data_IF_735134018957
#
_entry.id   IF_735134018957
#
_cell.length_a   1.000
_cell.length_b   1.000
_cell.length_c   1.000
_cell.angle_alpha   90.00
_cell.angle_beta   90.00
_cell.angle_gamma   90.00
#
_symmetry.space_group_name_H-M   'P 1'
#
loop_
_entity.id
_entity.type
_entity.pdbx_description
1 polymer ?
#
# COMPACT_ATOMS: atom_id res chain seq x y z
N UNK A 1 35.63 4.11 -27.98
CA UNK A 1 34.64 4.51 -26.78
C UNK A 1 33.56 4.43 -26.43
N UNK A 2 34.12 2.93 -25.56
CA UNK A 2 33.33 1.83 -25.04
C UNK A 2 32.41 2.91 -23.69
N UNK A 3 31.15 3.18 -23.84
CA UNK A 3 30.34 4.02 -22.95
C UNK A 3 30.34 2.80 -21.91
N UNK A 4 30.86 3.07 -20.57
CA UNK A 4 30.60 2.53 -19.37
C UNK A 4 29.10 2.59 -19.28
N UNK A 5 28.51 1.58 -19.30
CA UNK A 5 26.71 1.16 -18.47
C UNK A 5 26.93 1.57 -17.07
N UNK A 6 26.98 2.88 -16.77
CA UNK A 6 27.02 2.94 -15.06
C UNK A 6 25.67 2.00 -14.41
N UNK A 7 26.21 0.95 -13.88
CA UNK A 7 25.58 0.26 -13.20
C UNK A 7 24.34 1.48 -11.92
N UNK A 8 23.30 1.29 -12.66
CA UNK A 8 22.37 1.92 -11.51
C UNK A 8 21.79 1.00 -10.53
N UNK A 9 22.36 1.43 -9.19
CA UNK A 9 21.98 1.01 -8.02
C UNK A 9 20.59 0.26 -8.02
N UNK A 10 21.19 -0.72 -7.20
CA UNK A 10 19.36 -1.02 -6.56
C UNK A 10 18.34 -0.19 -6.32
N UNK A 11 17.55 -0.15 -6.80
CA UNK A 11 16.41 0.37 -6.08
C UNK A 11 15.93 0.18 -4.28
N UNK A 12 15.81 0.73 -3.32
CA UNK A 12 15.11 0.41 -2.58
C UNK A 12 13.98 1.62 -1.95
N UNK A 13 12.40 1.11 -1.98
CA UNK A 13 11.58 1.90 -1.82
C UNK A 13 11.36 1.47 -0.61
N UNK A 14 10.76 2.33 0.75
CA UNK A 14 9.79 2.54 1.89
C UNK A 14 8.81 2.96 1.70
N UNK A 15 7.97 2.17 2.68
CA UNK A 15 6.57 2.78 2.98
C UNK A 15 6.63 2.59 4.86
N UNK A 16 5.85 2.92 5.54
CA UNK A 16 6.37 3.53 6.74
C UNK A 16 4.97 4.56 7.12
N UNK A 17 4.76 3.81 8.69
CA UNK A 17 3.56 4.71 9.65
C UNK A 17 4.49 5.48 10.76
N UNK A 18 5.72 5.81 11.00
CA UNK A 18 6.77 6.09 11.55
C UNK A 18 7.68 6.88 11.26
N UNK A 19 7.23 7.80 10.26
CA UNK A 19 8.07 9.22 9.91
C UNK A 19 9.59 8.88 9.93
N UNK A 20 10.31 10.25 8.84
CA UNK A 20 11.53 9.98 8.45
C UNK A 20 12.98 9.98 9.90
N UNK A 21 12.58 10.18 11.16
CA UNK A 21 13.52 10.19 11.84
C UNK A 21 13.94 8.50 12.27
N UNK A 22 12.94 7.53 12.41
CA UNK A 22 13.23 6.02 12.21
C UNK A 22 13.77 5.69 10.89
N UNK A 23 13.07 5.83 9.99
CA UNK A 23 13.77 5.97 8.22
C UNK A 23 15.01 6.40 8.24
N UNK A 24 15.65 7.11 8.45
CA UNK A 24 16.56 7.07 8.83
C UNK A 24 17.62 6.29 9.31
N UNK A 25 17.48 5.51 10.64
CA UNK A 25 17.94 4.61 11.24
C UNK A 25 18.41 3.55 10.38
N UNK A 26 17.21 3.08 9.46
CA UNK A 26 16.89 1.63 8.73
C UNK A 26 18.17 2.10 7.57
N UNK A 27 17.85 3.19 6.64
CA UNK A 27 18.87 3.64 5.73
C UNK A 27 20.46 3.49 6.14
N UNK A 28 20.70 4.11 7.30
CA UNK A 28 21.77 4.41 8.14
C UNK A 28 22.23 2.66 7.98
N UNK A 29 21.63 1.84 8.12
CA UNK A 29 22.18 0.39 8.18
C UNK A 29 22.27 -0.34 7.12
N UNK A 30 21.55 0.26 6.03
CA UNK A 30 21.56 -0.33 4.77
C UNK A 30 22.73 0.00 4.30
N UNK A 31 23.74 1.52 4.35
CA UNK A 31 24.46 2.17 4.05
C UNK A 31 25.75 1.66 4.38
N UNK A 32 25.87 0.66 5.70
CA UNK A 32 27.09 0.00 6.30
C UNK A 32 27.43 -0.88 5.47
N UNK A 33 26.20 -1.68 4.48
CA UNK A 33 26.33 -2.71 3.99
C UNK A 33 26.89 -2.66 2.71
N UNK A 34 26.42 -1.82 2.05
CA UNK A 34 26.46 -1.16 0.27
C UNK A 34 26.20 -0.23 0.04
N UNK A 35 26.41 0.74 0.12
CA UNK A 35 26.41 2.38 -1.26
C UNK A 35 25.85 2.22 -2.73
N UNK A 36 25.82 1.26 -3.43
CA UNK A 36 25.13 1.00 -4.80
C UNK A 36 23.56 0.86 -4.66
N UNK A 37 23.11 1.90 -3.85
CA UNK A 37 21.65 1.83 -3.53
C UNK A 37 20.73 2.85 -3.80
N UNK A 38 19.37 2.82 -4.94
CA UNK A 38 18.85 4.18 -4.55
C UNK A 38 17.62 4.01 -3.37
N UNK A 39 17.56 4.79 -2.60
CA UNK A 39 16.33 5.01 -2.00
C UNK A 39 15.51 5.76 -2.41
N UNK A 40 14.33 5.14 -2.46
CA UNK A 40 12.98 6.21 -2.48
C UNK A 40 12.12 5.80 -1.63
N UNK A 41 11.42 7.20 -1.04
CA UNK A 41 10.13 6.99 0.04
C UNK A 41 8.43 6.91 -0.88
N UNK A 42 7.65 5.90 -1.07
CA UNK A 42 6.59 5.97 -1.41
C UNK A 42 5.59 6.64 -0.29
N UNK A 43 5.83 5.99 1.00
CA UNK A 43 5.03 7.16 2.13
C UNK A 43 5.90 6.83 3.06
N UNK A 44 5.80 7.85 4.44
CA UNK A 44 6.48 7.77 5.78
C UNK A 44 5.21 8.32 6.57
N UNK A 45 4.44 8.35 6.02
CA UNK A 45 3.02 9.17 6.79
C UNK A 45 1.54 8.39 6.28
N UNK A 46 1.92 6.73 6.45
CA UNK A 46 0.77 6.43 6.35
C UNK A 46 0.25 5.98 7.90
N UNK A 47 -0.88 6.73 7.78
CA UNK A 47 -2.05 6.73 9.30
C UNK A 47 -1.21 5.34 10.40
N UNK A 48 -1.17 5.71 11.28
CA UNK A 48 -0.62 4.79 12.41
C UNK A 48 -1.47 3.49 12.27
N UNK A 49 -0.81 2.64 12.09
CA UNK A 49 -1.22 1.06 12.09
C UNK A 49 -1.99 0.82 11.26
N UNK A 50 -2.70 1.28 10.17
CA UNK A 50 -3.64 1.38 9.08
C UNK A 50 -2.83 0.37 8.01
N UNK A 51 -2.60 -0.75 8.57
CA UNK A 51 -1.87 -2.18 7.45
C UNK A 51 -2.70 -1.76 5.76
N UNK A 52 -4.04 -1.63 6.00
CA UNK A 52 -5.06 -1.69 4.92
C UNK A 52 -4.40 -0.67 3.75
N UNK A 53 -4.67 0.69 4.54
CA UNK A 53 -3.41 1.80 3.53
C UNK A 53 -2.57 1.64 3.35
N UNK A 54 -1.68 0.98 4.55
CA UNK A 54 -0.43 1.12 3.79
C UNK A 54 -0.31 0.14 2.43
N UNK A 55 -1.11 -1.37 2.67
CA UNK A 55 -1.28 -2.25 1.83
C UNK A 55 -1.37 -1.71 0.30
N UNK A 56 -3.11 -0.66 0.24
CA UNK A 56 -2.87 -0.30 -0.80
C UNK A 56 -1.90 0.73 -1.62
N UNK A 57 -1.32 1.43 -0.43
CA UNK A 57 -0.55 2.42 -0.90
C UNK A 57 0.90 2.06 -1.89
N UNK A 58 1.23 0.61 -1.21
CA UNK A 58 2.34 -0.30 -1.87
C UNK A 58 1.69 -0.77 -2.79
N UNK A 59 0.45 -1.44 -3.03
CA UNK A 59 0.34 -2.29 -4.57
C UNK A 59 -0.02 -0.91 -5.68
N UNK A 60 -0.23 0.23 -5.38
CA UNK A 60 -0.01 1.08 -6.44
C UNK A 60 0.99 1.54 -6.92
N UNK A 61 2.10 1.77 -5.69
CA UNK A 61 3.35 2.23 -6.18
C UNK A 61 4.03 1.05 -6.92
N UNK A 62 3.87 0.10 -6.41
CA UNK A 62 5.24 -0.90 -6.86
C UNK A 62 5.38 -0.90 -8.41
N UNK A 63 4.11 -0.83 -8.76
CA UNK A 63 3.91 -1.34 -10.17
C UNK A 63 5.04 -0.10 -11.10
N UNK A 64 5.16 0.81 -10.58
CA UNK A 64 5.84 1.92 -11.31
C UNK A 64 7.12 1.67 -10.87
N UNK A 65 7.79 1.11 -10.44
CA UNK A 65 9.25 0.95 -10.49
C UNK A 65 9.34 -0.19 -10.99
N UNK A 66 11.08 0.02 -11.66
CA UNK A 66 11.85 -1.27 -11.99
C UNK A 66 11.72 -2.48 -11.49
N UNK A 67 11.79 -3.83 -12.06
CA UNK A 67 12.27 -5.18 -11.96
C UNK A 67 13.63 -4.65 -11.15
N UNK A 68 13.68 -6.21 -10.18
CA UNK A 68 14.87 -5.40 -8.86
C UNK A 68 14.82 -4.67 -8.19
N UNK A 69 13.59 -4.15 -7.62
CA UNK A 69 13.52 -3.00 -7.00
C UNK A 69 13.19 -4.33 -5.88
N UNK A 70 13.82 -3.71 -4.87
CA UNK A 70 13.37 -4.19 -2.83
C UNK A 70 12.78 -3.09 -2.80
N UNK A 71 11.12 -3.20 -1.92
CA UNK A 71 10.07 -2.63 -1.08
C UNK A 71 10.00 -3.17 0.05
N UNK A 72 10.67 -2.33 1.19
CA UNK A 72 10.38 -2.10 2.57
C UNK A 72 8.92 -1.38 3.07
N UNK A 73 8.11 -2.35 3.25
CA UNK A 73 6.74 -1.62 4.02
C UNK A 73 6.57 -2.62 5.29
N UNK A 74 6.60 -1.08 6.26
CA UNK A 74 6.27 -1.54 7.65
C UNK A 74 5.56 -0.47 8.45
N UNK A 75 4.12 -1.01 8.36
CA UNK A 75 3.22 -0.72 9.13
C UNK A 75 2.61 -2.25 10.39
N UNK A 76 3.49 -1.59 11.51
CA UNK A 76 3.28 -3.16 12.39
C UNK A 76 2.85 -3.21 13.62
N UNK A 77 1.39 -3.16 13.94
CA UNK A 77 1.16 -2.74 15.17
C UNK A 77 1.24 -4.43 15.66
N UNK A 78 2.13 -5.25 15.22
CA UNK A 78 2.29 -7.01 15.84
C UNK A 78 3.68 -6.51 16.16
N UNK A 79 4.80 -5.91 16.10
CA UNK A 79 6.21 -5.63 16.29
C UNK A 79 6.61 -6.45 17.94
N UNK A 80 7.65 -7.03 17.63
CA UNK A 80 7.78 -7.77 18.81
C UNK A 80 6.97 -9.29 19.30
N UNK A 81 6.15 -9.52 18.75
CA UNK A 81 5.11 -10.82 19.06
C UNK A 81 5.72 -11.66 18.32
N UNK A 82 5.04 -12.44 18.06
CA UNK A 82 4.84 -14.07 17.69
C UNK A 82 4.98 -13.40 16.07
N UNK A 83 4.18 -12.70 15.91
CA UNK A 83 4.11 -12.72 13.85
C UNK A 83 5.98 -12.59 13.05
N UNK A 84 5.79 -13.32 12.07
CA UNK A 84 6.80 -13.70 11.51
C UNK A 84 7.28 -12.39 10.94
N UNK A 85 8.55 -11.86 10.60
CA UNK A 85 9.02 -11.23 9.59
C UNK A 85 9.30 -12.17 8.43
N UNK A 86 9.11 -11.48 7.32
CA UNK A 86 8.98 -12.01 5.95
C UNK A 86 9.65 -11.29 4.86
N UNK A 87 10.04 -12.49 3.84
CA UNK A 87 10.49 -11.55 2.29
C UNK A 87 9.45 -12.20 1.23
N UNK A 88 9.18 -11.71 0.53
CA UNK A 88 8.39 -12.05 -0.54
C UNK A 88 8.86 -12.14 -1.93
N UNK A 89 8.84 -12.46 -3.00
CA UNK A 89 9.50 -12.35 -4.43
C UNK A 89 8.11 -12.56 -5.18
N UNK A 90 7.78 -11.67 -6.06
CA UNK A 90 7.00 -11.45 -6.85
C UNK A 90 7.28 -11.05 -8.30
N UNK A 91 6.95 -11.05 -9.13
CA UNK A 91 7.15 -10.44 -10.72
C UNK A 91 8.63 -9.59 -10.83
N UNK A 92 9.69 -10.28 -10.28
CA UNK A 92 10.69 -9.79 -9.86
C UNK A 92 10.68 -8.53 -8.94
N UNK A 93 10.47 -8.50 -8.31
CA UNK A 93 10.19 -7.51 -7.35
C UNK A 93 10.61 -8.58 -5.81
N UNK A 94 11.32 -7.90 -4.91
CA UNK A 94 11.28 -8.29 -3.07
C UNK A 94 10.39 -7.48 -2.54
N UNK A 95 9.45 -7.82 -1.71
CA UNK A 95 9.09 -7.15 -0.64
C UNK A 95 9.65 -7.54 0.56
N UNK A 96 9.55 -6.83 1.32
CA UNK A 96 10.18 -6.91 3.17
C UNK A 96 9.32 -6.83 4.52
N UNK A 97 8.76 -7.17 5.18
CA UNK A 97 8.41 -6.53 6.12
C UNK A 97 7.85 -7.61 7.38
N UNK A 98 6.55 -7.23 7.84
CA UNK A 98 5.53 -7.99 8.66
C UNK A 98 4.88 -8.75 8.12
N UNK A 99 4.68 -9.96 8.62
CA UNK A 99 3.56 -11.63 8.05
C UNK A 99 2.43 -10.53 8.64
N UNK A 100 1.71 -9.59 8.32
CA UNK A 100 0.33 -9.33 8.48
C UNK A 100 -0.56 -8.68 7.27
N UNK A 101 0.18 -9.32 6.14
CA UNK A 101 -0.40 -9.20 5.18
C UNK A 101 -0.28 -7.41 4.49
N UNK A 102 0.64 -6.87 4.44
CA UNK A 102 0.51 -5.52 4.02
C UNK A 102 1.30 -5.59 2.37
N UNK A 103 2.28 -6.70 2.54
CA UNK A 103 2.83 -6.86 0.97
C UNK A 103 1.88 -7.80 0.12
N UNK A 104 1.31 -8.42 0.41
CA UNK A 104 0.57 -9.62 -0.38
C UNK A 104 -0.17 -8.72 -1.60
N UNK A 105 -1.06 -7.74 -1.30
CA UNK A 105 -1.74 -7.23 -2.12
C UNK A 105 -1.03 -6.78 -3.47
N UNK A 106 0.28 -6.03 -3.18
CA UNK A 106 1.26 -5.74 -3.99
C UNK A 106 1.87 -6.69 -4.74
N UNK A 107 2.15 -7.64 -3.87
CA UNK A 107 2.96 -9.32 -4.35
C UNK A 107 2.01 -9.36 -5.34
N UNK A 108 0.64 -10.23 -5.19
CA UNK A 108 -0.16 -10.81 -6.70
C UNK A 108 -0.62 -9.85 -7.11
N UNK A 109 -0.67 -8.21 -7.61
CA UNK A 109 -0.79 -7.16 -8.35
C UNK A 109 0.38 -7.36 -9.25
N UNK A 110 1.73 -7.71 -9.36
CA UNK A 110 2.58 -7.83 -9.81
C UNK A 110 3.17 -9.72 -10.53
N UNK A 111 2.81 -10.37 -10.05
CA UNK A 111 2.84 -11.94 -10.35
C UNK A 111 2.72 -13.01 -9.24
N UNK A 112 2.86 -14.00 -9.21
CA UNK A 112 2.81 -14.94 -7.99
C UNK A 112 3.89 -14.90 -7.23
N UNK A 113 3.35 -14.51 -5.99
CA UNK A 113 4.11 -14.31 -4.63
C UNK A 113 5.04 -15.87 -4.44
N UNK A 114 5.83 -15.75 -3.81
CA UNK A 114 6.77 -17.16 -3.26
C UNK A 114 7.27 -16.56 -1.96
N UNK A 115 7.14 -16.73 -0.78
CA UNK A 115 7.37 -16.38 0.53
C UNK A 115 8.16 -16.70 1.67
N UNK A 116 9.60 -16.45 1.79
CA UNK A 116 10.34 -16.85 2.91
C UNK A 116 9.81 -16.17 4.47
N UNK A 117 10.25 -17.06 5.14
CA UNK A 117 10.30 -16.37 6.78
C UNK A 117 12.04 -15.96 7.01
N UNK A 118 11.74 -14.97 7.43
CA UNK A 118 13.35 -14.26 8.19
C UNK A 118 13.52 -14.47 9.55
N UNK A 119 15.11 -14.95 9.61
CA UNK A 119 15.26 -14.83 11.42
C UNK A 119 15.34 -13.85 11.64
N UNK A 120 14.60 -13.82 13.33
CA UNK A 120 14.91 -12.60 14.08
C UNK A 120 16.50 -13.04 14.75
N UNK A 121 17.14 -11.74 14.69
CA UNK A 121 18.86 -11.72 15.75
C UNK A 121 18.43 -11.70 17.10
N UNK A 122 19.66 -12.50 17.75
CA UNK A 122 18.57 -12.53 19.40
C UNK A 122 19.21 -11.24 20.11
N UNK A 123 19.54 -10.17 19.08
CA UNK A 123 19.76 -8.84 19.69
C UNK A 123 18.77 -7.90 19.10
N UNK A 124 18.04 -8.33 18.15
CA UNK A 124 16.55 -7.39 17.64
C UNK A 124 16.22 -6.71 18.35
N UNK A 125 15.81 -5.42 18.48
CA UNK A 125 15.10 -4.63 19.26
C UNK A 125 13.23 -5.10 19.19
N UNK A 126 12.69 -5.43 20.05
CA UNK A 126 11.69 -6.24 20.04
C UNK A 126 10.67 -4.96 19.49
N UNK A 127 10.69 -3.48 19.69
CA UNK A 127 9.95 -2.24 19.57
C UNK A 127 10.81 -2.02 17.74
N UNK A 128 11.59 -2.23 17.10
CA UNK A 128 12.14 -1.77 15.63
C UNK A 128 12.95 -2.56 14.49
N UNK A 129 12.06 -3.73 14.19
CA UNK A 129 12.24 -4.90 13.70
C UNK A 129 12.34 -3.64 12.33
N UNK A 130 11.98 -2.73 12.02
CA UNK A 130 12.22 -2.21 10.67
C UNK A 130 14.28 -1.80 10.81
N UNK A 131 14.61 -1.79 11.72
CA UNK A 131 16.18 -1.56 11.74
C UNK A 131 16.86 -2.70 11.84
N UNK A 132 16.30 -3.33 12.49
CA UNK A 132 17.56 -4.30 13.02
C UNK A 132 16.79 -6.30 12.54
N UNK A 133 15.43 -5.80 11.53
CA UNK A 133 15.42 -7.25 10.54
C UNK A 133 15.24 -6.40 9.22
N UNK A 134 14.68 -6.10 8.71
CA UNK A 134 14.55 -5.90 7.29
C UNK A 134 14.93 -4.93 6.68
N UNK A 135 16.00 -3.85 7.11
CA UNK A 135 17.32 -3.38 6.77
C UNK A 135 17.83 -4.07 6.59
N UNK A 136 18.78 -4.94 7.08
CA UNK A 136 19.63 -6.10 7.41
C UNK A 136 19.20 -6.61 5.92
N UNK A 137 17.84 -7.33 5.77
CA UNK A 137 17.45 -8.06 4.65
C UNK A 137 17.67 -7.58 3.53
N UNK A 138 17.40 -6.28 3.61
CA UNK A 138 17.33 -5.36 2.35
C UNK A 138 18.73 -4.85 1.53
N UNK A 139 19.33 -5.00 2.57
CA UNK A 139 21.10 -4.74 2.29
C UNK A 139 21.55 -6.19 1.62
N UNK A 140 21.44 -7.04 2.02
CA UNK A 140 22.33 -8.46 1.51
C UNK A 140 21.46 -8.65 0.66
N UNK A 141 20.12 -8.66 0.19
CA UNK A 141 19.07 -8.68 -1.36
C UNK A 141 19.93 -7.84 -2.14
N UNK A 142 20.22 -6.59 -1.66
CA UNK A 142 20.94 -5.62 -2.52
C UNK A 142 22.50 -5.65 -2.92
N UNK A 143 22.98 -7.01 -2.32
CA UNK A 143 24.43 -7.60 -2.17
C UNK A 143 24.83 -8.56 -3.50
N UNK A 144 23.11 -9.35 -3.66
CA UNK A 144 22.77 -10.18 -4.05
C UNK A 144 22.75 -11.53 -3.40
N UNK A 145 22.31 -11.78 -2.43
CA UNK A 145 21.83 -12.30 -1.87
C UNK A 145 20.28 -12.67 -2.40
N UNK A 146 20.00 -14.35 -2.29
CA UNK A 146 18.56 -14.71 -2.89
C UNK A 146 17.92 -14.86 -2.08
N UNK A 147 16.27 -14.45 -2.03
CA UNK A 147 14.98 -14.45 -1.17
C UNK A 147 15.53 -16.03 -0.56
N UNK A 148 15.18 -17.05 -1.71
CA UNK A 148 15.39 -18.28 -0.88
C UNK A 148 16.77 -19.10 -0.49
N UNK A 149 17.34 -17.81 0.09
CA UNK A 149 18.29 -18.08 0.30
C UNK A 149 18.73 -17.44 1.87
N UNK A 150 17.38 -16.62 1.70
CA UNK A 150 17.30 -15.76 3.55
C UNK A 150 16.46 -16.72 4.64
N UNK A 151 16.03 -17.75 3.94
CA UNK A 151 14.92 -18.16 5.02
C UNK A 151 14.14 -19.34 4.52
N UNK A 152 13.52 -20.07 5.32
CA UNK A 152 12.34 -21.19 4.68
C UNK A 152 11.51 -20.78 4.28
N UNK A 153 10.69 -21.35 3.28
CA UNK A 153 9.39 -21.06 2.71
C UNK A 153 8.29 -21.34 3.55
N UNK A 154 7.60 -20.34 3.53
CA UNK A 154 6.55 -19.64 4.33
C UNK A 154 5.36 -19.53 3.43
N UNK A 155 3.96 -19.59 4.19
CA UNK A 155 2.70 -19.33 3.28
C UNK A 155 2.35 -17.90 4.46
N UNK A 156 1.99 -17.08 3.80
CA UNK A 156 2.21 -15.41 4.62
C UNK A 156 0.65 -15.32 4.57
N UNK A 157 0.53 -14.28 5.41
CA UNK A 157 -1.23 -13.65 5.79
C UNK A 157 -1.38 -13.11 4.59
N UNK A 158 -2.60 -13.52 3.95
CA UNK A 158 -3.54 -12.23 3.57
C UNK A 158 -3.90 -11.26 3.60
N UNK A 159 -4.38 -9.95 3.20
CA UNK A 159 -5.27 -9.24 3.11
C UNK A 159 -6.05 -9.00 2.35
N UNK A 160 -7.17 -9.65 2.26
CA UNK A 160 -8.08 -9.19 1.42
C UNK A 160 -8.33 -7.61 0.85
N UNK A 161 -8.57 -6.89 0.32
CA UNK A 161 -8.75 -5.58 0.19
C UNK A 161 -10.65 -5.55 -0.14
N UNK A 162 -10.92 -7.01 -0.28
CA UNK A 162 -12.59 -7.16 -0.48
C UNK A 162 -13.06 -6.93 -2.02
N UNK A 163 -13.89 -7.13 -2.31
CA UNK A 163 -14.53 -7.09 -3.67
C UNK A 163 -15.81 -6.59 -3.48
N UNK A 164 -16.25 -5.66 -4.19
CA UNK A 164 -17.53 -4.88 -4.32
C UNK A 164 -18.56 -6.02 -4.66
N UNK A 165 -19.98 -5.59 -3.94
CA UNK A 165 -20.97 -6.87 -4.17
C UNK A 165 -22.49 -5.65 -5.11
N UNK A 166 -23.18 -6.20 -5.78
CA UNK A 166 -24.07 -5.68 -6.07
C UNK A 166 -25.02 -6.14 -4.85
N UNK A 167 -26.23 -5.08 -4.60
CA UNK A 167 -27.16 -5.57 -3.67
C UNK A 167 -28.32 -5.20 -4.06
N UNK A 168 -30.00 -5.36 -3.63
CA UNK A 168 -31.41 -4.60 -4.24
C UNK A 168 -30.85 -3.61 -4.66
N UNK A 169 -30.18 -2.52 -3.87
CA UNK A 169 -30.46 -0.94 -4.64
C UNK A 169 -29.04 -0.32 -4.82
N UNK A 170 -28.02 -1.19 -5.57
CA UNK A 170 -27.11 -0.31 -5.55
C UNK A 170 -25.79 -1.30 -5.39
N UNK A 171 -24.68 -0.78 -4.46
CA UNK A 171 -23.46 -1.32 -4.60
C UNK A 171 -22.44 -1.40 -3.70
N UNK A 172 -22.76 -2.12 -2.66
CA UNK A 172 -21.84 -2.56 -0.96
C UNK A 172 -20.25 -2.33 -1.92
N UNK A 173 -20.01 -1.66 -0.75
CA UNK A 173 -18.36 -1.77 -1.11
C UNK A 173 -17.48 -1.32 0.32
N UNK A 174 -16.16 -1.32 0.38
CA UNK A 174 -15.12 -1.36 1.03
C UNK A 174 -13.97 -0.39 0.87
N UNK A 175 -14.17 1.08 2.11
CA UNK A 175 -13.16 2.33 2.25
C UNK A 175 -12.09 0.85 2.38
N UNK A 176 -11.13 1.48 1.14
CA UNK A 176 -9.74 0.88 1.06
C UNK A 176 -8.31 1.89 1.48
N UNK A 177 -8.43 3.29 1.52
CA UNK A 177 -7.87 4.29 1.57
C UNK A 177 -8.51 5.72 1.73
N UNK A 178 -7.87 6.34 2.59
CA UNK A 178 -7.75 7.65 2.35
C UNK A 178 -6.56 8.36 2.32
N UNK A 179 -6.96 9.53 0.70
CA UNK A 179 -5.79 10.19 0.87
C UNK A 179 -5.79 11.62 1.71
N UNK A 180 -4.32 12.29 1.43
CA UNK A 180 -4.37 13.75 2.07
C UNK A 180 -5.16 14.78 1.87
N UNK A 181 -6.12 14.53 1.10
CA UNK A 181 -7.14 15.45 0.61
C UNK A 181 -8.37 15.22 1.39
N UNK A 182 -8.42 13.83 1.75
CA UNK A 182 -9.50 13.31 2.77
C UNK A 182 -10.76 12.45 1.52
N UNK A 183 -10.21 12.20 0.15
CA UNK A 183 -10.93 11.32 -0.88
C UNK A 183 -10.83 9.92 -0.56
N UNK A 184 -12.02 9.62 -0.85
CA UNK A 184 -12.33 7.81 -0.03
C UNK A 184 -12.46 6.98 -1.14
N UNK A 185 -11.38 6.10 -1.05
CA UNK A 185 -10.94 5.18 -2.59
C UNK A 185 -11.62 4.27 -1.96
N UNK A 186 -12.29 3.31 -3.12
CA UNK A 186 -12.93 2.23 -2.73
C UNK A 186 -12.51 1.21 -3.46
N UNK A 187 -12.85 -0.47 -2.79
CA UNK A 187 -12.53 -1.54 -3.53
C UNK A 187 -12.72 -1.63 -5.16
N UNK A 188 -13.59 -0.75 -5.40
CA UNK A 188 -14.16 -0.99 -6.93
C UNK A 188 -13.14 -0.15 -8.31
N UNK A 189 -13.05 -1.41 -9.09
CA UNK A 189 -12.21 -1.00 -10.29
C UNK A 189 -12.73 0.20 -11.42
N UNK A 190 -14.03 0.00 -11.47
CA UNK A 190 -15.07 0.76 -11.95
C UNK A 190 -15.61 1.66 -11.31
N UNK A 191 -16.52 2.74 -12.07
CA UNK A 191 -17.09 3.88 -11.30
C UNK A 191 -18.68 3.49 -12.03
N UNK A 192 -19.62 3.24 -11.51
CA UNK A 192 -20.82 3.52 -12.36
C UNK A 192 -21.60 4.32 -13.24
N UNK A 193 -22.29 3.95 -13.80
CA UNK A 193 -22.39 4.56 -15.04
C UNK A 193 -23.69 5.92 -14.82
N UNK A 194 -23.92 5.83 -13.70
CA UNK A 194 -24.89 6.99 -13.16
C UNK A 194 -24.36 7.26 -12.17
N UNK A 195 -25.16 8.82 -12.05
CA UNK A 195 -24.68 9.13 -10.49
C UNK A 195 -25.38 8.37 -9.24
N UNK A 196 -24.47 8.37 -8.36
CA UNK A 196 -24.98 7.71 -7.01
C UNK A 196 -25.87 8.43 -5.50
N UNK A 197 -25.81 7.78 -5.17
CA UNK A 197 -26.00 8.06 -3.63
C UNK A 197 -25.54 7.41 -2.26
N UNK A 198 -24.76 8.29 -1.67
CA UNK A 198 -24.35 7.56 -0.24
C UNK A 198 -24.67 8.50 0.93
N UNK A 199 -25.54 7.57 1.47
CA UNK A 199 -25.89 8.23 2.99
C UNK A 199 -27.10 9.79 2.53
N UNK A 200 -27.93 9.37 1.42
CA UNK A 200 -29.13 10.24 1.07
C UNK A 200 -28.48 11.22 0.34
N UNK A 201 -26.89 11.88 0.34
CA UNK A 201 -26.30 12.80 -0.65
C UNK A 201 -25.73 12.03 -1.71
N UNK A 202 -26.09 13.04 -3.07
CA UNK A 202 -26.00 12.42 -4.45
C UNK A 202 -24.38 12.88 -4.68
N UNK A 203 -24.33 11.55 -4.93
CA UNK A 203 -22.63 11.83 -5.85
C UNK A 203 -23.29 12.20 -7.11
N UNK A 204 -22.13 12.87 -7.91
CA UNK A 204 -22.01 13.51 -9.05
C UNK A 204 -21.07 12.35 -10.02
N UNK A 205 -21.93 11.57 -10.70
CA UNK A 205 -20.22 11.21 -11.22
C UNK A 205 -19.74 12.15 -12.68
N UNK A 206 -18.62 12.24 -12.15
CA UNK A 206 -17.43 13.10 -13.05
C UNK A 206 -16.23 12.58 -13.80
N UNK A 207 -15.68 13.49 -14.77
CA UNK A 207 -14.14 12.51 -14.97
C UNK A 207 -13.25 12.97 -14.49
N UNK A 208 -13.47 14.38 -14.00
CA UNK A 208 -12.06 15.20 -13.25
C UNK A 208 -12.96 15.83 -12.05
N UNK A 209 -12.70 16.19 -10.85
CA UNK A 209 -13.08 17.12 -9.80
C UNK A 209 -13.59 18.51 -10.30
N UNK A 210 -12.96 19.35 -10.94
CA UNK A 210 -13.68 20.23 -11.93
C UNK A 210 -14.71 20.50 -12.57
N UNK A 211 -15.21 19.18 -12.71
CA UNK A 211 -17.11 18.74 -13.49
C UNK A 211 -18.25 19.04 -12.24
N UNK A 212 -17.42 18.89 -10.81
CA UNK A 212 -18.29 19.30 -9.88
C UNK A 212 -18.54 20.73 -9.49
N UNK A 213 -19.18 21.25 -8.95
CA UNK A 213 -19.16 22.82 -8.05
C UNK A 213 -19.02 22.56 -6.64
N UNK A 214 -18.44 23.79 -6.31
CA UNK A 214 -17.79 23.98 -5.32
C UNK A 214 -18.34 23.58 -3.81
N UNK A 215 -17.87 22.72 -3.05
CA UNK A 215 -18.59 21.55 -2.12
C UNK A 215 -19.60 20.66 -2.68
N UNK A 216 -19.61 20.11 -4.07
CA UNK A 216 -20.25 19.34 -4.13
C UNK A 216 -19.95 17.82 -4.14
N UNK A 217 -20.77 17.08 -3.80
CA UNK A 217 -20.01 15.61 -3.75
C UNK A 217 -19.81 15.11 -5.10
N UNK A 218 -18.96 13.89 -5.14
CA UNK A 218 -18.62 13.05 -6.32
C UNK A 218 -18.22 11.92 -6.28
N UNK A 219 -18.48 11.39 -7.52
CA UNK A 219 -17.25 10.09 -7.55
C UNK A 219 -16.85 9.67 -9.04
N UNK A 220 -15.68 9.11 -8.75
CA UNK A 220 -14.91 9.37 -10.13
C UNK A 220 -13.60 7.73 -10.04
N UNK A 221 -13.37 7.51 -11.14
CA UNK A 221 -12.02 7.06 -11.12
C UNK A 221 -10.86 7.33 -10.69
N UNK A 222 -9.82 7.29 -9.95
CA UNK A 222 -8.90 7.71 -9.62
C UNK A 222 -7.50 7.29 -10.16
N UNK A 223 -6.23 7.72 -10.30
CA UNK A 223 -4.96 7.70 -11.17
C UNK A 223 -4.79 6.48 -10.83
N UNK A 224 -5.11 5.48 -9.22
CA UNK A 224 -4.65 4.50 -9.09
C UNK A 224 -5.34 3.78 -9.23
N UNK A 225 -6.66 4.02 -10.70
CA UNK A 225 -7.66 2.70 -10.89
C UNK A 225 -8.78 2.01 -10.42
N UNK A 226 -9.12 2.74 -8.76
CA UNK A 226 -9.94 2.63 -8.13
C UNK A 226 -10.76 3.86 -8.03
N UNK A 227 -12.47 3.35 -8.27
CA UNK A 227 -13.63 4.44 -7.39
C UNK A 227 -13.10 4.99 -6.16
N UNK A 228 -13.24 6.42 -6.46
CA UNK A 228 -13.17 7.27 -5.04
C UNK A 228 -14.16 8.27 -5.00
N UNK A 229 -14.59 8.29 -3.87
CA UNK A 229 -15.36 9.48 -3.28
C UNK A 229 -14.97 10.91 -3.33
N UNK A 230 -15.04 12.22 -3.59
CA UNK A 230 -14.62 13.45 -3.21
C UNK A 230 -15.63 14.47 -3.00
N UNK A 231 -14.96 15.21 -2.42
CA UNK A 231 -15.93 16.33 -2.62
C UNK A 231 -14.75 17.64 -3.50
N UNK A 232 -14.91 18.54 -4.06
CA UNK A 232 -14.64 19.49 -4.67
C UNK A 232 -14.29 20.56 -3.75
N UNK A 233 -13.26 21.21 -3.57
CA UNK A 233 -12.86 22.07 -2.27
C UNK A 233 -12.83 21.66 -1.03
N UNK A 234 -13.31 20.31 -0.79
CA UNK A 234 -13.51 19.54 0.68
C UNK A 234 -12.79 18.13 0.85
N UNK A 235 -13.46 17.74 2.38
CA UNK A 235 -12.94 16.41 2.29
C UNK A 235 -14.65 15.50 2.46
N UNK A 236 -14.18 14.42 1.84
CA UNK A 236 -15.44 13.18 1.71
C UNK A 236 -15.22 12.54 2.77
N UNK A 237 -14.06 12.27 3.47
CA UNK A 237 -14.22 11.41 4.53
C UNK A 237 -14.27 12.14 5.83
N UNK A 238 -14.50 13.18 6.12
CA UNK A 238 -15.21 14.08 6.68
C UNK A 238 -16.74 14.70 6.73
N UNK A 239 -16.98 14.76 5.44
CA UNK A 239 -18.08 14.76 5.19
C UNK A 239 -19.36 13.78 5.23
N UNK A 240 -18.96 12.54 5.42
CA UNK A 240 -19.60 11.15 5.11
C UNK A 240 -19.33 10.19 7.33
N UNK A 241 -18.09 10.88 7.61
CA UNK A 241 -17.93 10.30 8.96
C UNK A 241 -17.03 8.76 8.23
N UNK A 242 -16.15 8.92 7.35
CA UNK A 242 -15.89 7.67 6.73
C UNK A 242 -14.10 7.40 7.31
N UNK A 243 -13.75 5.98 7.52
CA UNK A 243 -12.68 5.19 7.95
C UNK A 243 -12.35 4.61 7.10
N UNK A 244 -10.89 4.27 7.07
CA UNK A 244 -10.43 2.95 6.36
C UNK A 244 -11.08 1.43 7.02
N UNK A 245 -11.63 0.92 5.81
CA UNK A 245 -12.43 -0.49 6.57
C UNK A 245 -14.03 -0.19 6.23
N UNK A 246 -14.17 0.61 6.45
CA UNK A 246 -15.73 1.05 6.41
C UNK A 246 -16.59 0.41 5.33
N UNK A 247 -17.73 -0.30 5.68
CA UNK A 247 -18.61 -0.81 4.64
C UNK A 247 -19.08 -0.02 4.27
N UNK A 248 -19.58 0.38 2.83
CA UNK A 248 -21.09 1.06 2.36
C UNK A 248 -21.85 0.98 1.40
N UNK A 249 -22.81 1.04 1.14
CA UNK A 249 -23.86 1.17 0.09
C UNK A 249 -24.03 2.55 -1.36
N UNK A 250 -23.19 2.25 -2.12
CA UNK A 250 -23.39 3.31 -2.95
C UNK A 250 -25.07 3.00 -3.56
N UNK A 251 -26.09 3.70 -2.99
CA UNK A 251 -27.55 3.68 -3.52
C UNK A 251 -28.03 4.20 -5.35
N UNK A 252 -28.08 3.59 -6.07
CA UNK A 252 -28.91 4.33 -7.29
C UNK A 252 -29.72 5.12 -7.46
N UNK A 253 -29.47 6.31 -7.96
CA UNK A 253 -30.36 7.37 -8.38
C UNK A 253 -31.65 7.50 -8.21
N UNK A 254 -32.04 5.85 -9.45
CA UNK A 254 -32.81 5.44 -10.08
C UNK A 254 -33.99 4.65 -8.88
N UNK A 255 -33.76 3.96 -7.93
CA UNK A 255 -34.28 3.20 -7.15
C UNK A 255 -34.93 3.95 -6.01
N UNK A 256 -35.10 5.67 -6.42
CA UNK A 256 -36.06 6.56 -5.50
C UNK A 256 -37.36 7.27 -5.50
N UNK A 257 -38.18 6.28 -6.38
CA UNK A 257 -39.30 6.83 -6.75
C UNK A 257 -40.61 5.96 -5.99
#
# INVERSE_FOLDING_TARGET
MAMEMVSMGRVITFLTDFGSFYLSQMKGVILQRTKDVVFVEISTDIPPQDVRSGAFALMVASRYFPRGTIHIAVVDPGVGTERAAICVESGGHVFIGPDNGILMPAAYALGSPVAWVLDVPEGASPTFHGRDVFAPAAAEIACGTHPEDMGIPFEPKDLDLGSPRVVANGVETTVIHIDNFGNVVLNMKSVPDSDMRLMGRRLKRVRTYGEAGWNESLITLGSHGFAEIAVNGGSAAKLFGLSTGDKIVLEDVSCSE
#
